data_IF_444221097061
#
_entry.id   IF_444221097061
#
_cell.length_a   1.000
_cell.length_b   1.000
_cell.length_c   1.000
_cell.angle_alpha   90.00
_cell.angle_beta   90.00
_cell.angle_gamma   90.00
#
_symmetry.space_group_name_H-M   'P 1'
#
loop_
_entity.id
_entity.type
_entity.pdbx_description
1 polymer ?
#
# COMPACT_ATOMS: atom_id res chain seq x y z
N UNK A 1 -3.44 -9.03 -17.90
CA UNK A 1 -2.13 -8.28 -17.21
C UNK A 1 -1.42 -7.30 -17.71
N UNK A 2 -0.86 -6.22 -17.60
CA UNK A 2 -0.35 -5.28 -17.69
C UNK A 2 1.16 -5.91 -18.33
N UNK A 3 2.03 -5.31 -19.11
CA UNK A 3 3.48 -5.64 -19.22
C UNK A 3 4.47 -4.55 -18.04
N UNK A 4 5.73 -4.82 -18.00
CA UNK A 4 6.18 -4.22 -16.79
C UNK A 4 6.68 -3.30 -17.87
N UNK A 5 6.45 -2.66 -18.94
CA UNK A 5 6.55 -1.43 -19.69
C UNK A 5 5.49 -0.84 -19.39
N UNK A 6 4.08 -1.68 -19.86
CA UNK A 6 3.43 -0.66 -19.54
C UNK A 6 3.03 0.09 -18.08
N UNK A 7 3.40 -0.60 -16.98
CA UNK A 7 3.82 -0.33 -16.10
C UNK A 7 4.63 0.78 -15.43
N UNK A 8 5.82 0.79 -16.35
CA UNK A 8 6.88 1.92 -16.46
C UNK A 8 6.14 3.64 -17.04
N UNK A 9 5.32 2.86 -17.81
CA UNK A 9 4.58 4.39 -18.74
C UNK A 9 3.74 4.52 -17.52
N UNK A 10 2.78 4.30 -17.09
CA UNK A 10 2.12 4.76 -16.38
C UNK A 10 2.58 5.50 -15.02
N UNK A 11 3.60 5.04 -14.16
CA UNK A 11 4.22 5.48 -13.17
C UNK A 11 5.15 6.91 -13.54
N UNK A 12 5.52 6.74 -15.03
CA UNK A 12 6.11 7.83 -15.54
C UNK A 12 5.46 8.98 -15.51
N UNK A 13 4.14 8.50 -16.27
CA UNK A 13 3.10 9.70 -16.43
C UNK A 13 2.08 10.30 -15.24
N UNK A 14 2.01 9.24 -14.71
CA UNK A 14 1.84 9.82 -13.24
C UNK A 14 2.77 10.61 -12.08
N UNK A 15 4.10 10.64 -12.40
CA UNK A 15 4.98 11.44 -11.79
C UNK A 15 5.11 12.41 -12.20
N UNK A 16 4.14 12.96 -13.31
CA UNK A 16 3.97 14.49 -13.90
C UNK A 16 2.83 15.19 -13.32
N UNK A 17 2.22 14.33 -12.83
CA UNK A 17 0.68 15.17 -12.10
C UNK A 17 1.05 15.57 -10.87
N UNK A 18 0.57 17.20 -10.58
CA UNK A 18 0.87 17.82 -9.86
C UNK A 18 -0.62 18.28 -9.29
N UNK A 19 -1.22 17.42 -8.66
CA UNK A 19 -2.73 17.73 -8.14
C UNK A 19 -3.09 18.09 -6.60
N UNK A 20 -2.02 18.54 -6.30
CA UNK A 20 -2.29 19.52 -4.88
C UNK A 20 -1.84 20.65 -5.05
N UNK A 21 -2.65 21.77 -4.79
CA UNK A 21 -2.79 22.99 -4.91
C UNK A 21 -1.86 23.92 -3.09
N UNK A 22 -0.34 23.92 -3.16
CA UNK A 22 0.24 24.03 -2.57
C UNK A 22 0.27 25.79 -1.55
N UNK A 23 -0.68 26.53 -2.30
CA UNK A 23 -0.68 27.54 -1.98
C UNK A 23 -1.54 27.82 -0.95
N UNK A 24 -2.83 26.99 -0.92
CA UNK A 24 -3.30 27.02 0.19
C UNK A 24 -2.73 26.67 1.47
N UNK A 25 -3.71 27.49 2.38
CA UNK A 25 -2.92 27.61 4.19
C UNK A 25 -3.47 26.48 4.62
N UNK A 26 -2.77 25.22 5.53
CA UNK A 26 -3.30 24.57 6.07
C UNK A 26 -4.30 24.97 7.17
N UNK A 27 -5.50 24.50 7.26
CA UNK A 27 -6.80 24.72 8.43
C UNK A 27 -7.14 23.95 9.09
N UNK A 28 -5.96 23.51 10.25
CA UNK A 28 -6.45 22.14 11.21
C UNK A 28 -6.89 22.90 12.49
N UNK A 29 -7.78 22.27 13.45
CA UNK A 29 -8.03 22.58 14.82
C UNK A 29 -6.65 22.04 15.50
N UNK A 30 -6.69 22.73 16.77
CA UNK A 30 -6.21 21.71 17.65
C UNK A 30 -6.34 20.36 17.99
N UNK A 31 -7.57 20.29 18.38
CA UNK A 31 -8.43 18.91 18.43
C UNK A 31 -8.26 17.95 17.32
N UNK A 32 -8.05 18.32 15.70
CA UNK A 32 -8.16 17.85 14.53
C UNK A 32 -6.57 17.09 14.67
N UNK A 33 -5.56 17.94 15.11
CA UNK A 33 -3.81 17.75 14.51
C UNK A 33 -3.82 16.80 16.04
N UNK A 34 -4.53 16.97 17.58
CA UNK A 34 -4.14 15.38 18.41
C UNK A 34 -4.52 14.51 17.65
N UNK A 35 -5.95 14.60 17.15
CA UNK A 35 -6.30 13.32 16.82
C UNK A 35 -5.75 12.52 15.76
N UNK A 36 -4.86 12.97 14.83
CA UNK A 36 -4.40 12.59 13.31
C UNK A 36 -2.56 12.49 13.86
N UNK A 37 -1.76 13.43 14.49
CA UNK A 37 -0.49 13.45 14.61
C UNK A 37 0.49 12.63 14.44
N UNK A 38 0.06 11.64 15.54
CA UNK A 38 0.41 10.28 15.81
C UNK A 38 0.68 9.10 14.46
N UNK A 39 -0.84 9.39 14.17
CA UNK A 39 -1.06 8.50 13.05
C UNK A 39 -0.29 8.20 12.09
N UNK A 40 -0.32 9.87 11.57
CA UNK A 40 -0.16 10.81 10.45
C UNK A 40 1.43 10.52 10.40
N UNK A 41 2.53 10.72 11.38
CA UNK A 41 3.92 10.90 11.74
C UNK A 41 4.31 8.99 11.57
N UNK A 42 3.41 8.25 11.92
CA UNK A 42 3.97 6.70 11.40
C UNK A 42 3.86 6.09 10.15
N UNK A 43 2.84 6.75 9.54
CA UNK A 43 2.28 6.08 8.16
C UNK A 43 3.27 7.20 7.02
N UNK A 44 3.56 8.59 7.45
CA UNK A 44 4.25 9.13 6.60
C UNK A 44 5.81 9.00 6.68
N UNK A 45 6.48 7.99 7.86
CA UNK A 45 7.77 7.59 8.11
C UNK A 45 7.94 6.25 7.45
N UNK A 46 6.57 5.41 6.85
CA UNK A 46 6.50 4.11 6.23
C UNK A 46 6.78 4.22 4.70
N UNK A 47 6.16 5.88 4.59
CA UNK A 47 6.09 6.13 2.79
C UNK A 47 7.49 6.26 2.34
N UNK A 48 8.71 6.75 3.30
CA UNK A 48 9.84 7.39 3.16
C UNK A 48 10.77 6.00 2.72
N UNK A 49 10.64 5.01 2.82
CA UNK A 49 11.76 3.94 2.29
C UNK A 49 12.27 3.92 1.44
N UNK A 50 13.69 3.71 1.63
CA UNK A 50 14.62 3.70 0.48
C UNK A 50 14.65 2.92 -0.73
N UNK A 51 13.79 1.35 -0.45
CA UNK A 51 13.00 0.16 -0.96
C UNK A 51 14.00 -0.31 -1.20
N UNK A 52 15.77 -0.36 -0.75
CA UNK A 52 17.20 -1.12 -1.23
C UNK A 52 16.92 -2.67 -0.79
N UNK A 53 16.27 -3.40 0.22
CA UNK A 53 15.94 -4.25 0.06
C UNK A 53 14.59 -4.94 -0.80
N UNK A 54 13.60 -4.17 -1.20
CA UNK A 54 12.89 -4.62 -2.31
C UNK A 54 13.58 -4.65 -3.23
N UNK A 55 14.35 -3.51 -4.11
CA UNK A 55 15.40 -3.91 -5.32
C UNK A 55 16.21 -4.78 -5.60
N UNK A 56 16.93 -5.23 -4.07
CA UNK A 56 17.42 -6.24 -4.64
C UNK A 56 16.29 -7.63 -4.55
N UNK A 57 15.39 -7.74 -3.86
CA UNK A 57 14.44 -8.65 -4.30
C UNK A 57 13.74 -9.01 -5.79
N UNK A 58 13.54 -7.91 -5.78
CA UNK A 58 13.06 -7.74 -7.76
C UNK A 58 14.19 -7.77 -8.55
N UNK A 59 15.62 -7.46 -8.52
CA UNK A 59 16.69 -7.71 -9.40
C UNK A 59 16.65 -9.41 -9.63
N UNK A 60 17.02 -9.89 -8.51
CA UNK A 60 17.25 -11.15 -8.58
C UNK A 60 16.05 -12.00 -9.02
N UNK A 61 14.42 -11.54 -9.06
CA UNK A 61 13.17 -12.33 -9.93
C UNK A 61 13.29 -11.77 -11.10
N UNK A 62 14.06 -10.51 -11.11
CA UNK A 62 13.82 -10.28 -13.28
C UNK A 62 15.01 -10.79 -13.88
N UNK A 63 16.27 -10.78 -13.25
CA UNK A 63 17.11 -11.85 -13.50
C UNK A 63 16.98 -13.29 -13.53
N UNK A 64 15.88 -14.08 -13.39
CA UNK A 64 15.77 -15.06 -13.39
C UNK A 64 14.65 -15.44 -14.04
N UNK A 65 13.61 -14.15 -14.60
CA UNK A 65 12.31 -14.15 -15.43
C UNK A 65 12.76 -13.52 -16.67
N UNK A 66 13.92 -13.24 -16.78
CA UNK A 66 14.09 -11.96 -18.32
C UNK A 66 13.45 -11.16 -18.04
N UNK A 67 13.01 -10.13 -17.29
CA UNK A 67 12.15 -9.11 -16.92
C UNK A 67 12.68 -8.31 -16.79
N UNK A 68 13.72 -7.41 -17.00
CA UNK A 68 14.53 -6.09 -17.04
C UNK A 68 13.49 -4.69 -16.39
N UNK A 69 12.32 -4.97 -17.43
CA UNK A 69 11.61 -3.63 -16.94
C UNK A 69 10.97 -3.41 -16.00
N UNK A 70 10.66 -4.80 -15.02
CA UNK A 70 10.46 -5.07 -13.69
C UNK A 70 11.08 -4.49 -12.77
N UNK A 71 12.67 -4.04 -12.92
CA UNK A 71 13.23 -3.13 -12.14
C UNK A 71 13.37 -2.06 -11.74
N UNK A 72 13.21 -1.51 -13.55
CA UNK A 72 12.28 0.11 -13.31
C UNK A 72 11.01 0.50 -13.31
N UNK A 73 10.03 -0.56 -13.43
CA UNK A 73 8.70 -0.54 -12.89
C UNK A 73 8.79 -0.05 -11.37
N UNK A 74 9.18 -1.49 -10.45
CA UNK A 74 9.60 -1.57 -9.05
C UNK A 74 10.31 0.21 -8.60
N UNK A 75 11.08 0.45 -9.27
CA UNK A 75 12.09 2.10 -9.00
C UNK A 75 10.93 2.99 -8.45
N UNK A 76 10.28 2.97 -10.52
CA UNK A 76 9.13 4.42 -10.14
C UNK A 76 7.87 4.06 -9.07
N UNK A 77 7.38 2.96 -8.85
CA UNK A 77 6.88 2.46 -7.55
C UNK A 77 7.14 3.37 -6.62
N UNK A 78 8.20 2.84 -5.88
CA UNK A 78 8.87 3.56 -4.89
C UNK A 78 9.09 5.04 -4.81
N UNK A 79 9.70 5.88 -5.84
CA UNK A 79 9.58 6.94 -6.13
C UNK A 79 8.26 7.74 -5.77
N UNK A 80 7.01 7.00 -6.72
CA UNK A 80 5.68 8.05 -6.07
C UNK A 80 5.19 7.24 -4.78
N UNK A 81 5.55 6.32 -4.27
CA UNK A 81 5.48 6.26 -2.55
C UNK A 81 6.18 7.36 -1.79
N UNK A 82 7.45 7.39 -2.13
CA UNK A 82 8.29 8.74 -1.39
C UNK A 82 7.82 10.38 -1.60
N UNK A 83 7.00 10.37 -3.48
CA UNK A 83 6.10 11.50 -2.92
C UNK A 83 5.00 11.63 -2.45
N UNK A 84 4.34 10.56 -1.72
CA UNK A 84 3.41 9.83 -0.79
C UNK A 84 3.38 11.05 0.09
N UNK A 85 5.25 10.92 0.88
CA UNK A 85 5.62 10.44 2.24
C UNK A 85 5.98 12.09 2.15
N UNK A 86 6.94 12.23 0.92
CA UNK A 86 6.96 13.92 0.92
C UNK A 86 5.88 14.85 1.38
N UNK A 87 4.75 14.49 0.14
CA UNK A 87 3.43 15.57 0.28
C UNK A 87 2.88 15.42 1.60
N UNK A 88 3.16 14.36 2.49
CA UNK A 88 2.58 14.36 4.37
C UNK A 88 3.57 15.07 4.83
N UNK A 89 4.83 15.04 4.45
CA UNK A 89 6.19 15.60 5.80
C UNK A 89 6.09 17.02 4.98
N UNK A 90 5.79 17.26 3.67
CA UNK A 90 5.76 18.90 4.03
C UNK A 90 4.49 19.78 4.38
N UNK A 91 2.98 18.93 4.26
CA UNK A 91 2.22 19.27 5.29
C UNK A 91 2.38 19.49 6.52
N UNK A 92 3.32 18.25 7.52
CA UNK A 92 3.73 18.19 8.86
C UNK A 92 4.49 19.68 8.83
N UNK A 93 5.07 20.00 8.60
CA UNK A 93 6.14 21.38 8.05
C UNK A 93 5.07 22.56 8.44
N UNK A 94 3.96 22.32 7.09
CA UNK A 94 3.71 23.60 6.84
C UNK A 94 2.37 23.65 8.55
N UNK A 95 2.03 22.68 9.07
CA UNK A 95 1.49 22.94 10.47
C UNK A 95 2.25 23.00 11.75
N UNK A 96 3.29 22.88 11.55
CA UNK A 96 4.60 23.08 12.51
C UNK A 96 4.73 21.54 13.33
N UNK A 97 4.40 20.93 12.91
CA UNK A 97 4.59 19.35 13.35
C UNK A 97 6.02 19.13 12.94
N UNK A 98 6.91 18.34 13.88
CA UNK A 98 7.97 17.95 13.12
C UNK A 98 7.15 16.09 13.03
N UNK A 99 8.51 15.66 11.68
CA UNK A 99 8.62 14.45 11.49
C UNK A 99 9.40 13.71 12.45
N UNK A 100 8.88 12.19 12.40
CA UNK A 100 9.34 11.39 13.22
C UNK A 100 10.35 10.26 12.98
N UNK A 101 11.69 9.90 13.09
CA UNK A 101 12.15 9.49 12.56
C UNK A 101 12.37 7.57 13.05
N UNK A 102 11.65 7.44 14.19
CA UNK A 102 11.30 5.78 14.52
C UNK A 102 9.68 5.59 14.83
N UNK A 103 9.29 4.64 14.49
CA UNK A 103 8.11 4.23 15.15
C UNK A 103 8.69 2.55 15.23
N UNK A 104 7.49 2.30 15.98
CA UNK A 104 7.28 0.41 16.78
C UNK A 104 6.89 0.08 15.54
N UNK A 105 6.00 0.41 14.83
CA UNK A 105 5.53 -0.17 13.61
C UNK A 105 6.07 -0.05 12.93
N UNK A 106 6.41 0.94 12.06
CA UNK A 106 7.58 0.85 11.03
C UNK A 106 8.92 0.11 11.29
N UNK A 107 9.41 -0.06 12.70
CA UNK A 107 10.78 -0.84 13.10
C UNK A 107 10.30 -1.92 12.80
N UNK A 108 9.02 -2.82 13.25
CA UNK A 108 8.49 -3.74 12.92
C UNK A 108 8.54 -4.30 11.52
N UNK A 109 8.12 -3.37 10.15
CA UNK A 109 7.63 -3.63 8.90
C UNK A 109 8.88 -3.45 8.62
N UNK A 110 9.75 -2.68 8.63
CA UNK A 110 11.00 -3.03 8.74
C UNK A 110 11.98 -3.63 8.45
N UNK A 111 12.42 -4.62 9.69
CA UNK A 111 12.37 -5.71 10.21
C UNK A 111 11.87 -7.06 9.32
N UNK A 112 10.85 -7.22 9.28
CA UNK A 112 9.75 -7.98 8.51
C UNK A 112 10.33 -7.95 6.73
N UNK A 113 10.55 -6.61 6.37
CA UNK A 113 11.06 -6.61 5.07
C UNK A 113 12.55 -6.86 5.09
N UNK A 114 13.29 -6.47 6.13
CA UNK A 114 15.04 -6.25 5.64
C UNK A 114 15.65 -8.05 5.53
N UNK A 115 14.90 -8.83 6.38
CA UNK A 115 15.46 -10.36 6.40
C UNK A 115 14.75 -11.17 5.34
N UNK A 116 13.61 -10.42 4.49
CA UNK A 116 12.87 -11.46 3.65
C UNK A 116 13.57 -10.78 2.07
N UNK A 117 13.86 -12.18 1.36
CA UNK A 117 14.76 -11.94 0.19
C UNK A 117 13.35 -12.38 -1.12
N UNK A 118 12.71 -13.06 -0.52
CA UNK A 118 11.62 -13.10 -1.63
C UNK A 118 10.76 -12.08 -2.30
N UNK A 119 10.47 -12.01 -3.33
CA UNK A 119 9.69 -11.42 -4.24
C UNK A 119 7.99 -11.47 -3.51
N UNK A 120 7.86 -12.85 -3.66
CA UNK A 120 6.50 -13.57 -3.10
C UNK A 120 6.17 -12.74 -2.15
N UNK A 121 6.71 -12.85 -0.47
CA UNK A 121 6.67 -12.18 0.81
C UNK A 121 6.54 -10.97 0.88
N UNK A 122 7.27 -10.03 -0.13
CA UNK A 122 7.40 -8.79 -0.46
C UNK A 122 6.18 -8.19 -0.83
N UNK A 123 5.83 -8.56 -2.42
CA UNK A 123 4.23 -8.12 -2.64
C UNK A 123 3.17 -8.32 -1.96
N UNK A 124 3.15 -9.93 -0.85
CA UNK A 124 2.09 -10.43 -0.18
C UNK A 124 2.12 -8.92 1.09
N UNK A 125 3.42 -8.11 1.89
CA UNK A 125 3.46 -7.43 2.30
C UNK A 125 3.07 -5.88 2.18
N UNK A 126 3.69 -5.40 0.57
CA UNK A 126 3.38 -4.57 0.22
C UNK A 126 1.73 -4.30 0.03
N UNK A 127 0.58 -5.63 -0.94
CA UNK A 127 -0.06 -5.50 -0.99
C UNK A 127 -1.26 -5.70 -0.10
N UNK A 128 -0.87 -5.93 1.01
CA UNK A 128 -1.65 -5.80 2.22
C UNK A 128 -1.75 -4.51 2.74
N UNK A 129 -0.88 -4.18 2.65
CA UNK A 129 -0.35 -1.95 3.62
C UNK A 129 -1.19 -1.51 2.31
N UNK A 130 -0.91 -1.68 1.24
CA UNK A 130 -1.52 -0.69 -0.07
C UNK A 130 -3.17 -0.99 0.22
N UNK A 131 -3.28 -2.25 0.25
CA UNK A 131 -5.09 -2.61 0.87
C UNK A 131 -5.18 -1.63 2.64
N UNK A 132 -4.54 -1.73 3.24
CA UNK A 132 -4.65 -0.50 4.38
C UNK A 132 -4.39 0.74 4.02
N UNK A 133 -3.28 0.96 3.37
CA UNK A 133 -3.23 2.47 2.97
C UNK A 133 -4.50 3.23 2.61
N UNK A 134 -5.05 2.30 1.60
CA UNK A 134 -7.41 3.10 0.98
C UNK A 134 -8.12 3.51 2.04
N UNK A 135 -7.74 2.46 2.85
CA UNK A 135 -9.00 2.81 4.06
C UNK A 135 -8.08 3.42 4.73
N UNK A 136 -6.74 3.94 5.47
CA UNK A 136 -6.70 4.88 6.37
C UNK A 136 -6.11 6.38 5.53
N UNK A 137 -6.16 6.66 4.45
CA UNK A 137 -6.26 7.85 3.63
C UNK A 137 -7.62 8.02 3.58
N UNK A 138 -8.35 7.65 3.15
CA UNK A 138 -9.91 7.54 3.29
C UNK A 138 -10.13 8.39 5.05
N UNK A 139 -9.65 7.41 5.66
CA UNK A 139 -10.26 7.96 6.94
C UNK A 139 -9.31 9.45 7.28
N UNK A 140 -7.97 9.58 7.05
CA UNK A 140 -7.55 10.84 6.98
C UNK A 140 -8.12 11.86 6.49
N UNK A 141 -8.59 11.56 5.39
CA UNK A 141 -9.59 12.92 4.66
C UNK A 141 -11.06 12.81 5.75
N UNK A 142 -11.44 12.12 6.00
CA UNK A 142 -12.67 11.81 6.58
C UNK A 142 -12.37 12.97 8.06
N UNK A 143 -11.38 12.49 8.55
CA UNK A 143 -11.05 13.10 10.32
C UNK A 143 -10.55 14.57 10.64
N UNK A 144 -10.95 15.08 9.11
CA UNK A 144 -10.53 16.63 9.11
C UNK A 144 -11.08 17.63 8.55
N UNK A 145 -11.55 18.92 8.63
CA UNK A 145 -12.15 20.05 7.65
C UNK A 145 -10.74 20.60 6.92
N UNK A 146 -9.63 20.17 6.42
CA UNK A 146 -8.28 20.84 5.92
C UNK A 146 -8.74 20.79 4.83
N UNK A 147 -8.75 21.86 3.95
CA UNK A 147 -8.75 21.66 2.32
C UNK A 147 -7.82 21.09 1.78
N UNK A 148 -6.36 21.30 2.15
CA UNK A 148 -5.23 21.07 1.65
C UNK A 148 -4.84 19.49 2.10
N UNK A 149 -4.85 19.26 3.10
CA UNK A 149 -5.07 17.76 3.87
C UNK A 149 -6.03 16.46 3.02
N UNK A 150 -7.11 17.17 2.58
CA UNK A 150 -8.13 16.25 1.97
C UNK A 150 -7.45 16.25 0.51
N UNK A 151 -7.08 17.59 -0.47
CA UNK A 151 -6.19 17.12 -1.58
C UNK A 151 -5.21 16.41 -1.53
N UNK A 152 -4.49 16.37 -0.49
CA UNK A 152 -3.52 15.32 -0.33
C UNK A 152 -3.64 13.82 -0.66
N UNK A 153 -4.66 13.45 0.60
CA UNK A 153 -5.61 12.02 0.64
C UNK A 153 -5.73 11.80 -0.68
N UNK A 154 -6.32 12.96 -1.31
CA UNK A 154 -7.00 12.28 -2.82
C UNK A 154 -6.27 12.00 -3.75
N UNK A 155 -4.96 12.97 -3.77
CA UNK A 155 -3.89 12.51 -4.93
C UNK A 155 -3.69 10.95 -4.12
N UNK A 156 -3.20 10.70 -3.19
CA UNK A 156 -2.97 9.18 -2.73
C UNK A 156 -3.62 8.09 -3.06
N UNK A 157 -4.95 8.51 -2.43
CA UNK A 157 -6.00 7.37 -2.72
C UNK A 157 -5.87 6.76 -4.60
N UNK A 158 -5.98 8.19 -5.43
CA UNK A 158 -5.66 7.91 -7.02
C UNK A 158 -4.90 6.67 -6.96
N UNK A 159 -3.63 6.98 -6.96
CA UNK A 159 -2.12 6.48 -6.95
C UNK A 159 -2.30 4.71 -6.07
N UNK A 160 -2.95 4.77 -5.16
CA UNK A 160 -3.72 3.52 -4.55
C UNK A 160 -3.66 2.51 -5.47
N UNK A 161 -4.68 2.88 -6.22
CA UNK A 161 -5.65 1.83 -6.79
C UNK A 161 -5.03 1.34 -8.18
N UNK A 162 -3.95 1.83 -8.69
CA UNK A 162 -2.47 1.33 -9.81
C UNK A 162 -2.18 0.85 -8.46
N UNK A 163 -1.35 1.20 -7.51
CA UNK A 163 -0.50 0.26 -6.96
C UNK A 163 -1.34 -1.32 -6.27
N UNK A 164 -2.36 -1.06 -6.00
CA UNK A 164 -3.08 -2.73 -5.80
C UNK A 164 -2.85 -3.25 -7.04
N UNK A 165 -3.53 -2.78 -8.49
CA UNK A 165 -3.70 -3.44 -9.44
C UNK A 165 -2.15 -4.27 -9.82
N UNK A 166 -1.02 -3.09 -10.00
CA UNK A 166 0.44 -3.71 -9.86
C UNK A 166 0.68 -4.49 -9.45
N UNK A 167 0.34 -4.77 -8.02
CA UNK A 167 1.11 -5.64 -6.86
C UNK A 167 0.03 -7.35 -7.05
N UNK A 168 -1.39 -7.11 -7.86
CA UNK A 168 -2.10 -8.54 -7.93
C UNK A 168 -1.62 -9.00 -9.19
N UNK A 169 -1.22 -8.35 -10.01
CA UNK A 169 -0.63 -8.94 -10.93
C UNK A 169 0.62 -9.59 -11.39
N UNK A 170 1.52 -9.15 -10.25
CA UNK A 170 2.99 -10.06 -9.73
C UNK A 170 2.35 -11.06 -9.13
N UNK A 171 1.16 -10.48 -8.37
CA UNK A 171 0.90 -11.68 -7.00
C UNK A 171 0.23 -12.76 -7.77
N UNK A 172 -0.15 -12.75 -9.00
CA UNK A 172 -0.87 -13.71 -9.94
C UNK A 172 0.06 -14.47 -11.05
N UNK A 173 1.16 -14.05 -11.16
CA UNK A 173 2.37 -14.53 -12.27
C UNK A 173 2.95 -15.40 -11.24
N UNK A 174 3.56 -15.15 -9.41
CA UNK A 174 4.03 -15.67 -8.64
C UNK A 174 3.69 -17.03 -8.23
N UNK A 175 2.10 -16.94 -8.02
CA UNK A 175 1.09 -17.73 -7.51
C UNK A 175 0.92 -18.80 -8.74
N UNK A 176 0.56 -18.82 -9.95
CA UNK A 176 0.49 -19.62 -11.21
C UNK A 176 1.67 -20.19 -11.48
N UNK A 177 2.69 -20.28 -10.81
CA UNK A 177 3.91 -20.75 -11.28
C UNK A 177 4.22 -21.71 -10.02
N UNK A 178 3.06 -21.56 -8.71
CA UNK A 178 3.28 -22.83 -7.60
C UNK A 178 2.86 -24.01 -8.49
N UNK A 179 3.10 -24.96 -7.55
CA UNK A 179 2.88 -26.33 -7.94
C UNK A 179 1.82 -26.27 -6.45
N UNK A 180 0.50 -27.65 -6.97
CA UNK A 180 -0.32 -27.30 -6.18
C UNK A 180 -0.55 -27.44 -4.75
N UNK A 181 0.67 -28.40 -4.56
CA UNK A 181 0.77 -28.52 -2.79
C UNK A 181 1.29 -26.96 -2.04
N UNK A 182 2.01 -26.19 -2.80
CA UNK A 182 2.36 -24.69 -2.68
C UNK A 182 1.44 -24.03 -2.75
N UNK A 183 0.27 -24.39 -3.34
CA UNK A 183 -1.01 -23.25 -3.67
C UNK A 183 -1.78 -23.78 -2.47
N UNK A 184 -1.72 -24.74 -2.03
CA UNK A 184 -2.48 -25.00 -0.54
C UNK A 184 -2.10 -24.67 0.42
N UNK A 185 -0.34 -24.93 0.79
CA UNK A 185 0.36 -23.63 1.90
C UNK A 185 0.01 -22.49 2.01
N UNK A 186 0.21 -22.09 0.84
CA UNK A 186 0.68 -20.55 0.77
C UNK A 186 -0.85 -19.65 0.61
N UNK A 187 -1.22 -20.20 0.36
CA UNK A 187 -3.29 -19.67 0.30
C UNK A 187 -3.76 -19.52 2.15
N UNK A 188 -3.54 -19.95 3.02
CA UNK A 188 -3.64 -19.96 4.37
C UNK A 188 -2.72 -18.91 5.03
N UNK A 189 -1.73 -18.90 4.57
CA UNK A 189 -0.30 -18.46 4.69
C UNK A 189 -0.81 -16.97 4.59
N UNK A 190 -1.09 -16.35 3.35
CA UNK A 190 -1.57 -14.97 2.84
C UNK A 190 -2.61 -14.56 3.97
N UNK A 191 -3.76 -15.04 4.00
CA UNK A 191 -4.79 -15.18 5.00
C UNK A 191 -4.33 -14.50 6.20
N UNK A 192 -3.85 -15.14 6.98
CA UNK A 192 -2.89 -15.25 7.78
C UNK A 192 -2.44 -13.41 8.28
N UNK A 193 -1.52 -13.76 7.10
CA UNK A 193 -0.51 -12.28 7.20
C UNK A 193 -1.45 -11.25 7.00
N UNK A 194 -2.18 -11.33 5.80
CA UNK A 194 -3.30 -10.29 5.53
C UNK A 194 -4.08 -9.69 6.74
N UNK A 195 -5.02 -10.80 7.36
CA UNK A 195 -5.74 -10.28 8.81
C UNK A 195 -4.64 -10.01 9.69
N UNK A 196 -3.58 -10.23 10.06
CA UNK A 196 -2.57 -10.04 11.25
C UNK A 196 -2.51 -9.08 10.76
N UNK A 197 -1.78 -8.25 10.01
CA UNK A 197 -1.34 -6.98 9.74
C UNK A 197 -2.54 -6.26 9.30
N UNK A 198 -3.60 -6.60 9.29
CA UNK A 198 -5.22 -5.44 9.07
C UNK A 198 -4.99 -5.23 11.25
N UNK A 199 -5.30 -5.71 11.22
CA UNK A 199 -5.25 -5.98 13.26
C UNK A 199 -4.08 -5.24 13.61
N UNK A 200 -3.32 -5.25 13.43
CA UNK A 200 -2.28 -4.51 13.48
C UNK A 200 -2.01 -2.76 13.41
N UNK A 201 -2.62 -2.92 11.96
CA UNK A 201 -3.19 -1.18 12.01
C UNK A 201 -4.08 -0.43 12.43
N UNK A 202 -5.19 -1.69 12.53
CA UNK A 202 -6.36 -1.18 13.27
C UNK A 202 -5.67 -0.59 14.74
N UNK A 203 -5.45 -1.59 15.73
CA UNK A 203 -4.92 -1.01 17.41
C UNK A 203 -3.56 0.42 17.20
N UNK A 204 -2.57 0.45 15.71
CA UNK A 204 -1.57 1.46 15.64
C UNK A 204 -2.23 2.62 15.11
N UNK A 205 -3.71 2.71 14.89
CA UNK A 205 -4.56 3.86 13.53
C UNK A 205 -5.45 3.96 14.52
N UNK A 206 -5.97 3.40 15.61
CA UNK A 206 -7.40 3.21 15.76
C UNK A 206 -8.41 4.60 16.02
N UNK A 207 -7.59 5.84 16.94
CA UNK A 207 -8.13 7.31 16.97
C UNK A 207 -8.22 7.63 15.82
N UNK A 208 -7.76 7.22 14.89
CA UNK A 208 -7.42 8.31 13.17
C UNK A 208 -8.51 7.35 12.48
N UNK A 209 -8.48 6.52 12.77
CA UNK A 209 -9.96 5.42 11.97
C UNK A 209 -11.43 5.97 12.39
N UNK A 210 -11.61 5.61 14.17
CA UNK A 210 -12.52 5.89 14.45
C UNK A 210 -13.24 7.64 14.23
N UNK A 211 -12.06 8.81 14.33
CA UNK A 211 -12.40 9.89 13.83
C UNK A 211 -12.81 9.67 12.68
N UNK A 212 -12.68 9.56 10.97
CA UNK A 212 -12.55 9.11 10.24
C UNK A 212 -14.34 8.27 9.89
N UNK A 213 -15.13 7.79 11.04
CA UNK A 213 -16.18 6.94 10.70
C UNK A 213 -15.83 5.83 11.01
N UNK A 214 -14.56 5.00 11.22
CA UNK A 214 -14.97 3.55 11.23
C UNK A 214 -14.55 2.71 12.11
N UNK A 215 -15.95 2.04 12.69
CA UNK A 215 -15.44 1.26 14.17
C UNK A 215 -14.79 -0.23 13.58
N UNK A 216 -14.34 -0.93 14.39
CA UNK A 216 -13.55 -1.60 14.45
C UNK A 216 -14.05 -2.80 13.41
N UNK A 217 -15.15 -3.68 13.68
CA UNK A 217 -16.60 -4.06 12.73
C UNK A 217 -16.36 -3.51 11.32
N UNK A 218 -16.17 -2.40 11.31
CA UNK A 218 -16.81 -1.96 10.02
C UNK A 218 -15.42 -1.64 9.03
N UNK A 219 -14.40 -1.64 9.87
CA UNK A 219 -12.37 -1.62 8.93
C UNK A 219 -12.61 -3.08 9.28
N UNK A 220 -12.79 -4.05 9.66
CA UNK A 220 -11.89 -5.50 9.08
C UNK A 220 -13.56 -6.07 8.07
N UNK A 221 -14.53 -5.27 8.15
CA UNK A 221 -15.31 -6.28 6.43
C UNK A 221 -14.84 -5.17 5.58
N UNK A 222 -13.86 -3.92 6.08
CA UNK A 222 -14.03 -3.11 4.44
C UNK A 222 -12.37 -3.91 4.20
N UNK A 223 -11.53 -4.33 5.59
CA UNK A 223 -10.16 -5.22 4.94
C UNK A 223 -10.35 -6.56 4.50
N UNK A 224 -11.83 -7.34 4.86
CA UNK A 224 -11.86 -8.55 4.50
C UNK A 224 -12.82 -8.37 2.92
N UNK A 225 -13.26 -6.80 2.82
CA UNK A 225 -13.43 -6.96 1.04
C UNK A 225 -12.26 -6.61 0.41
N UNK A 226 -11.79 -6.34 0.73
CA UNK A 226 -10.08 -5.77 0.31
C UNK A 226 -9.11 -7.23 -0.06
N UNK A 227 -9.54 -8.16 0.98
CA UNK A 227 -8.92 -9.60 0.83
C UNK A 227 -9.42 -10.47 -0.15
N UNK A 228 -10.78 -10.00 -0.36
CA UNK A 228 -11.58 -10.51 -1.24
C UNK A 228 -11.66 -10.32 -2.56
N UNK A 229 -11.12 -9.09 -2.99
CA UNK A 229 -10.63 -8.22 -4.09
C UNK A 229 -8.88 -9.09 -4.82
N UNK A 230 -8.01 -9.19 -4.34
CA UNK A 230 -7.27 -9.37 -3.84
C UNK A 230 -6.57 -10.85 -3.70
N UNK A 231 -6.29 -11.28 -2.88
CA UNK A 231 -5.80 -12.72 -2.53
C UNK A 231 -6.69 -13.69 -2.78
N UNK A 232 -7.48 -13.75 -2.37
CA UNK A 232 -8.92 -14.78 -2.37
C UNK A 232 -9.15 -14.87 -3.70
N UNK A 233 -9.41 -14.30 -4.70
CA UNK A 233 -9.85 -14.09 -6.62
C UNK A 233 -8.63 -14.74 -6.54
N UNK A 234 -7.24 -14.34 -6.25
CA UNK A 234 -6.04 -15.41 -6.85
C UNK A 234 -6.10 -16.60 -6.02
N UNK A 235 -6.31 -16.87 -4.99
CA UNK A 235 -6.32 -18.39 -4.61
C UNK A 235 -7.33 -19.42 -4.63
N UNK A 236 -8.65 -18.69 -5.24
CA UNK A 236 -9.26 -19.33 -5.76
C UNK A 236 -9.83 -20.24 -6.88
N UNK A 237 -10.10 -21.46 -6.66
CA UNK A 237 -9.91 -22.68 -8.01
C UNK A 237 -10.91 -21.24 -8.84
N UNK A 238 -9.74 -21.35 -10.31
CA UNK A 238 -10.34 -20.79 -11.10
C UNK A 238 -11.38 -22.11 -11.89
N UNK A 239 -12.59 -21.61 -11.61
CA UNK A 239 -13.73 -22.66 -12.65
C UNK A 239 -13.24 -22.87 -14.11
N UNK A 240 -12.95 -24.18 -14.60
CA UNK A 240 -12.67 -24.21 -15.71
C UNK A 240 -14.25 -23.86 -16.72
N UNK A 241 -13.76 -22.95 -17.66
CA UNK A 241 -14.89 -22.66 -19.03
C UNK A 241 -15.64 -23.73 -18.83
N UNK A 242 -17.40 -23.95 -19.00
CA UNK A 242 -18.13 -24.89 -19.12
C UNK A 242 -17.62 -25.05 -21.09
N UNK A 243 -17.64 -26.39 -21.38
CA UNK A 243 -17.69 -26.57 -23.36
C UNK A 243 -18.80 -26.19 -23.56
N UNK A 244 -18.20 -25.14 -24.51
CA UNK A 244 -19.21 -25.21 -25.19
C UNK A 244 -20.09 -26.02 -25.51
N UNK A 245 -21.53 -26.01 -25.42
CA UNK A 245 -22.22 -27.07 -26.04
C UNK A 245 -22.46 -26.73 -27.65
N UNK A 246 -21.88 -27.15 -28.40
CA UNK A 246 -22.15 -27.25 -29.67
C UNK A 246 -23.39 -27.54 -30.27
#
# INVERSE_FOLDING_TARGET
MHTSRQWIEHFRNNLRYYRINWDIQPSISSRETATILRSMQAWQLGETSDGHNLIRAVTRYAEKHDDPDYIEAMKLFIKEEQKHGENLGRYLDAIGQPRIKKDWGDSLFRWFRGFNTSMEMWTVAVLTVESAAQIYYQALKDATYCVLLKQICRDILIDEAYHITFQVERMTILYDQKSPAGKMICAPLYKLFFFGTALTVWFAHRRLFEAGGNTYHSYMRKMHYKYMRTFHRLTAPKTKPEPALI
#
